data_IF_670673514772
#
_entry.id   IF_670673514772
#
_cell.length_a   1.000
_cell.length_b   1.000
_cell.length_c   1.000
_cell.angle_alpha   90.00
_cell.angle_beta   90.00
_cell.angle_gamma   90.00
#
_symmetry.space_group_name_H-M   'P 1'
#
loop_
_entity.id
_entity.type
_entity.pdbx_description
1 polymer ?
#
# COMPACT_ATOMS: atom_id res chain seq x y z
N UNK A 1 -6.92 -5.49 -13.30
CA UNK A 1 -7.97 -5.62 -11.87
C UNK A 1 -7.29 -5.02 -11.22
N UNK A 2 -8.05 -4.35 -9.84
CA UNK A 2 -7.22 -4.12 -8.70
C UNK A 2 -7.31 -4.40 -7.23
N UNK A 3 -6.38 -3.95 -6.61
CA UNK A 3 -6.24 -4.50 -5.18
C UNK A 3 -6.79 -3.83 -4.18
N UNK A 4 -7.57 -4.59 -3.07
CA UNK A 4 -7.86 -4.05 -1.81
C UNK A 4 -6.77 -4.66 -0.65
N UNK A 5 -5.77 -3.77 -0.47
CA UNK A 5 -5.08 -4.42 0.67
C UNK A 5 -5.54 -4.27 1.98
N UNK A 6 -5.58 -5.35 2.92
CA UNK A 6 -5.73 -5.36 4.44
C UNK A 6 -4.36 -5.86 5.22
N UNK A 7 -4.87 -6.03 6.26
CA UNK A 7 -3.33 -6.62 7.04
C UNK A 7 -2.54 -7.53 6.40
N UNK A 8 -1.56 -7.46 5.72
CA UNK A 8 -0.70 -8.22 5.70
C UNK A 8 -0.35 -8.79 4.18
N UNK A 9 -1.10 -8.07 3.34
CA UNK A 9 -1.06 -8.23 1.96
C UNK A 9 -0.09 -7.39 1.02
N UNK A 10 0.82 -7.97 0.24
CA UNK A 10 1.59 -7.16 -0.78
C UNK A 10 0.66 -7.64 -2.23
N UNK A 11 0.23 -6.40 -3.31
CA UNK A 11 -0.13 -6.75 -4.62
C UNK A 11 0.42 -5.95 -5.72
N UNK A 12 0.13 -6.78 -6.44
CA UNK A 12 0.57 -5.77 -7.57
C UNK A 12 -0.16 -5.77 -8.98
N UNK A 13 -0.67 -4.45 -9.51
CA UNK A 13 -2.03 -3.97 -10.04
C UNK A 13 -1.58 -3.12 -10.95
N UNK A 14 -1.86 -3.43 -12.38
CA UNK A 14 -2.17 -2.28 -13.38
C UNK A 14 -2.50 -0.98 -12.93
N UNK A 15 -4.45 -0.58 -11.95
CA UNK A 15 -5.49 -0.24 -12.17
C UNK A 15 -4.91 0.54 -10.84
N UNK A 16 -5.24 -0.11 -9.97
CA UNK A 16 -5.52 0.73 -8.25
C UNK A 16 -5.29 -0.26 -7.61
N UNK A 17 -4.68 0.22 -6.63
CA UNK A 17 -4.11 -0.35 -4.85
C UNK A 17 -5.55 0.71 -3.43
N UNK A 18 -5.69 0.21 -2.91
CA UNK A 18 -6.81 0.49 -2.17
C UNK A 18 -6.10 -0.20 -0.64
N UNK A 19 -6.19 0.99 0.50
CA UNK A 19 -6.05 0.46 1.42
C UNK A 19 -7.38 1.01 2.70
N UNK A 20 -8.12 -0.13 3.01
CA UNK A 20 -9.15 0.50 3.70
C UNK A 20 -9.01 0.71 5.19
N UNK A 21 -8.26 0.86 6.41
CA UNK A 21 -7.71 1.12 7.50
C UNK A 21 -6.51 1.90 8.43
N UNK A 22 -6.18 2.50 7.31
CA UNK A 22 -4.81 3.73 7.49
C UNK A 22 -5.21 4.60 8.84
N UNK A 23 -5.36 3.54 9.84
CA UNK A 23 -5.77 4.58 11.58
C UNK A 23 -4.15 4.18 12.22
N UNK A 24 -3.53 3.52 12.26
CA UNK A 24 -2.44 2.86 12.80
C UNK A 24 -1.22 2.20 11.69
N UNK A 25 -1.92 1.77 10.60
CA UNK A 25 -1.61 1.10 9.70
C UNK A 25 -0.99 1.80 8.83
N UNK A 26 -0.21 1.64 7.32
CA UNK A 26 0.64 2.53 6.40
C UNK A 26 0.65 1.68 5.58
N UNK A 27 0.06 2.35 4.06
CA UNK A 27 -0.16 1.72 2.66
C UNK A 27 1.33 2.45 2.15
N UNK A 28 1.74 1.34 1.38
CA UNK A 28 3.39 1.34 0.53
C UNK A 28 3.09 1.45 -0.39
N UNK A 29 3.07 1.73 -1.72
CA UNK A 29 2.75 2.03 -3.04
C UNK A 29 4.08 2.14 -3.87
N UNK A 30 4.43 1.75 -4.84
CA UNK A 30 5.66 1.96 -5.67
C UNK A 30 4.69 1.95 -7.18
N UNK A 31 5.00 3.61 -7.66
CA UNK A 31 4.40 3.38 -9.03
C UNK A 31 5.69 2.80 -10.16
N UNK A 32 5.51 2.38 -10.71
CA UNK A 32 6.29 1.50 -11.53
C UNK A 32 6.43 2.06 -13.29
N UNK A 33 7.58 1.94 -13.66
CA UNK A 33 8.38 2.53 -14.74
C UNK A 33 7.20 1.99 -15.90
N UNK A 34 5.78 1.39 -16.07
CA UNK A 34 5.27 0.78 -16.64
C UNK A 34 3.98 1.12 -16.39
N UNK A 35 3.78 2.01 -15.62
CA UNK A 35 2.38 2.49 -14.86
C UNK A 35 1.69 1.65 -13.83
N UNK A 36 2.18 0.30 -13.85
CA UNK A 36 1.60 -0.21 -12.80
C UNK A 36 1.72 0.15 -11.03
N UNK A 37 1.20 -0.56 -10.37
CA UNK A 37 1.21 -0.32 -8.80
C UNK A 37 1.45 -1.55 -8.07
N UNK A 38 2.49 -1.23 -7.42
CA UNK A 38 2.78 -2.53 -6.44
C UNK A 38 2.68 -1.64 -5.18
N UNK A 39 1.83 -2.27 -4.24
CA UNK A 39 1.50 -1.92 -2.80
C UNK A 39 1.51 -3.54 -2.20
N UNK A 40 2.35 -2.90 -0.80
CA UNK A 40 2.08 -3.54 0.48
C UNK A 40 0.84 -3.23 1.96
N UNK A 41 0.43 -3.33 2.47
CA UNK A 41 -0.02 -2.78 3.70
C UNK A 41 0.75 -3.26 5.07
N UNK A 42 0.94 -2.05 5.87
CA UNK A 42 1.88 -1.94 6.79
C UNK A 42 1.02 -2.27 8.03
N UNK A 43 1.48 -3.26 8.80
CA UNK A 43 0.01 -3.00 10.24
C UNK A 43 1.26 -2.21 11.14
N UNK A 44 2.02 -3.40 11.89
CA UNK A 44 2.93 -3.35 12.82
C UNK A 44 4.78 -3.30 11.91
N UNK A 45 5.67 -3.29 13.22
CA UNK A 45 6.90 -3.00 12.59
C UNK A 45 7.79 -4.20 12.89
N UNK A 46 6.89 -5.35 12.72
CA UNK A 46 7.34 -6.68 12.46
C UNK A 46 7.22 -7.30 11.09
N UNK A 47 5.84 -6.78 11.11
CA UNK A 47 5.00 -6.77 9.29
C UNK A 47 5.66 -6.07 8.21
N UNK A 48 6.16 -5.07 8.44
CA UNK A 48 7.05 -4.23 7.77
C UNK A 48 7.95 -5.05 7.19
N UNK A 49 8.63 -5.42 7.68
CA UNK A 49 10.33 -6.09 7.22
C UNK A 49 9.73 -7.27 6.39
N UNK A 50 8.32 -7.94 6.58
CA UNK A 50 8.50 -8.96 6.12
C UNK A 50 7.47 -8.82 4.18
N UNK A 51 6.80 -7.43 4.60
CA UNK A 51 6.33 -6.48 3.87
C UNK A 51 7.37 -6.48 2.49
N UNK A 52 8.01 -5.63 3.28
CA UNK A 52 9.16 -4.94 2.07
C UNK A 52 10.43 -5.86 1.83
N UNK A 53 10.30 -7.26 2.09
CA UNK A 53 10.71 -8.19 1.32
C UNK A 53 10.46 -9.02 0.71
N UNK A 54 9.16 -9.23 1.09
CA UNK A 54 8.24 -9.73 -0.09
C UNK A 54 7.69 -8.69 -1.44
N UNK A 55 7.98 -7.21 -0.99
CA UNK A 55 8.30 -6.06 -2.41
C UNK A 55 9.17 -6.14 -2.68
N UNK A 56 10.68 -6.19 -2.50
CA UNK A 56 11.75 -6.54 -3.32
C UNK A 56 12.21 -7.81 -4.08
N UNK A 57 11.32 -9.17 -3.67
CA UNK A 57 11.32 -10.29 -4.23
C UNK A 57 10.33 -10.00 -5.28
N UNK A 58 9.54 -9.31 -5.36
CA UNK A 58 8.42 -8.40 -6.95
C UNK A 58 9.11 -7.63 -7.40
N UNK A 59 9.71 -7.01 -6.95
CA UNK A 59 10.78 -6.02 -7.70
C UNK A 59 12.00 -6.86 -8.49
N UNK A 60 12.72 -7.31 -7.76
CA UNK A 60 13.89 -8.12 -8.61
C UNK A 60 12.81 -8.78 -9.54
N UNK A 61 11.54 -9.76 -9.51
CA UNK A 61 11.43 -10.55 -10.64
C UNK A 61 10.75 -9.54 -11.84
N UNK A 62 10.20 -8.52 -11.50
CA UNK A 62 9.54 -7.60 -12.23
C UNK A 62 10.54 -6.84 -13.45
N UNK A 63 12.44 -6.74 -12.55
CA UNK A 63 13.26 -6.00 -13.25
C UNK A 63 13.52 -6.96 -14.25
N UNK A 64 13.56 -8.14 -14.28
CA UNK A 64 14.06 -8.69 -15.36
C UNK A 64 13.35 -8.36 -16.68
N UNK A 65 11.92 -7.80 -16.60
CA UNK A 65 10.82 -7.49 -17.85
C UNK A 65 11.91 -5.96 -18.08
N UNK A 66 12.41 -5.38 -17.49
CA UNK A 66 13.18 -3.83 -17.41
C UNK A 66 12.27 -2.97 -17.33
N UNK A 67 11.17 -3.55 -15.95
CA UNK A 67 10.25 -2.77 -15.04
C UNK A 67 10.43 -1.94 -13.96
N UNK A 68 11.23 -1.01 -13.68
CA UNK A 68 11.94 -0.26 -12.38
C UNK A 68 10.83 0.59 -11.68
N UNK A 69 10.83 0.74 -10.38
CA UNK A 69 10.21 1.78 -9.57
C UNK A 69 10.08 3.18 -10.23
N UNK A 70 9.65 3.56 -10.69
CA UNK A 70 9.27 5.29 -10.65
C UNK A 70 9.62 6.42 -9.64
N UNK A 71 8.65 5.91 -8.60
CA UNK A 71 7.91 6.89 -7.66
C UNK A 71 7.25 5.94 -5.89
N UNK A 72 7.77 6.26 -5.03
CA UNK A 72 7.18 5.87 -3.38
C UNK A 72 6.29 6.80 -3.00
N UNK A 73 5.17 6.14 -2.70
CA UNK A 73 3.86 6.77 -1.97
C UNK A 73 3.79 6.04 -0.66
N UNK A 74 4.08 6.66 0.37
CA UNK A 74 3.54 6.55 1.75
C UNK A 74 2.27 7.28 2.50
N UNK A 75 1.29 6.27 2.31
CA UNK A 75 0.15 6.52 3.05
C UNK A 75 -0.46 6.47 3.93
N UNK A 76 -1.12 7.09 5.17
CA UNK A 76 -0.74 6.78 6.91
C UNK A 76 -0.66 7.78 7.69
N UNK A 77 -0.78 7.53 8.96
CA UNK A 77 -0.54 8.67 10.01
C UNK A 77 1.04 8.68 10.07
N UNK A 78 1.38 9.95 9.72
CA UNK A 78 2.89 10.08 9.49
C UNK A 78 3.23 10.24 10.86
N UNK A 79 2.96 10.79 12.06
CA UNK A 79 3.03 10.92 13.12
C UNK A 79 3.34 9.52 13.99
N UNK A 80 2.51 8.20 14.05
CA UNK A 80 2.77 7.11 14.00
C UNK A 80 3.83 6.52 13.73
N UNK A 81 3.85 6.54 12.23
CA UNK A 81 4.73 5.46 11.38
C UNK A 81 6.61 6.05 11.10
N UNK A 82 6.51 7.61 11.15
CA UNK A 82 7.77 7.99 11.19
C UNK A 82 8.06 9.43 11.47
N UNK A 83 7.60 9.25 12.61
CA UNK A 83 8.28 9.96 13.71
C UNK A 83 9.17 9.17 14.55
N UNK A 84 9.45 8.42 14.25
CA UNK A 84 10.82 7.25 15.03
C UNK A 84 12.03 7.45 14.17
N UNK A 85 13.11 6.46 14.34
CA UNK A 85 14.45 6.63 14.08
C UNK A 85 14.12 5.92 12.38
N UNK A 86 13.00 5.05 11.75
CA UNK A 86 12.71 4.75 10.54
C UNK A 86 11.53 5.79 9.66
N UNK A 87 12.72 6.75 9.56
CA UNK A 87 11.62 8.15 8.94
C UNK A 87 10.75 7.41 7.36
N UNK A 88 10.24 8.11 6.71
CA UNK A 88 10.22 7.82 4.93
C UNK A 88 11.38 7.52 4.13
N UNK A 89 12.49 8.29 4.87
CA UNK A 89 13.65 7.56 3.92
C UNK A 89 13.94 6.30 4.25
N UNK A 90 14.06 6.55 5.67
CA UNK A 90 14.68 4.77 6.46
C UNK A 90 13.95 3.74 5.97
N UNK A 91 12.26 3.90 5.46
CA UNK A 91 11.80 2.66 4.89
C UNK A 91 11.99 2.58 3.21
N UNK A 92 12.31 3.68 2.35
CA UNK A 92 12.60 3.79 1.19
C UNK A 92 13.71 3.17 1.12
N UNK A 93 14.96 3.23 2.07
CA UNK A 93 15.50 2.51 2.10
C UNK A 93 15.85 0.96 2.42
N UNK A 94 15.25 0.84 3.03
CA UNK A 94 15.12 -0.67 3.34
C UNK A 94 14.50 -1.48 2.34
N UNK A 95 13.74 -0.81 1.53
CA UNK A 95 12.65 -0.96 0.10
C UNK A 95 13.97 -1.21 -1.15
N UNK A 96 14.96 -0.99 -0.81
CA UNK A 96 16.02 -0.17 -2.14
C UNK A 96 15.92 0.99 -3.14
N UNK A 97 14.87 1.77 -2.61
CA UNK A 97 14.48 2.90 -3.29
C UNK A 97 14.87 3.81 -2.71
N UNK A 98 15.49 4.86 -3.71
CA UNK A 98 16.44 6.11 -3.92
C UNK A 98 15.94 6.76 -4.15
N UNK A 99 14.67 7.31 -4.97
CA UNK A 99 14.26 8.20 -5.80
C UNK A 99 13.12 9.21 -4.49
N UNK A 100 12.36 9.91 -5.16
CA UNK A 100 11.41 10.46 -4.43
C UNK A 100 10.38 9.85 -3.81
N UNK A 101 10.19 10.29 -2.71
CA UNK A 101 9.41 9.31 -1.57
C UNK A 101 8.72 11.04 -1.22
N UNK A 102 7.06 10.08 -1.91
CA UNK A 102 5.48 10.81 -1.74
C UNK A 102 4.96 10.43 -0.25
N UNK A 103 4.38 11.80 0.64
CA UNK A 103 3.74 10.93 2.01
C UNK A 103 2.19 12.11 1.95
N UNK A 104 1.44 11.03 2.02
CA UNK A 104 -0.01 11.32 2.48
C UNK A 104 -0.56 11.25 3.80
N UNK A 105 -0.08 12.45 4.66
CA UNK A 105 -0.37 12.18 6.08
C UNK A 105 -1.90 12.44 6.05
N UNK A 106 -2.15 10.86 6.93
CA UNK A 106 -4.08 10.65 7.22
C UNK A 106 -4.24 11.63 8.40
N UNK A 107 -2.61 12.45 9.32
CA UNK A 107 -3.04 12.95 10.47
C UNK A 107 -4.19 13.93 10.12
N UNK A 108 -3.90 14.86 8.79
CA UNK A 108 -4.16 16.36 8.81
C UNK A 108 -5.88 16.18 8.61
N UNK A 109 -6.61 14.62 8.06
CA UNK A 109 -7.48 14.69 8.20
C UNK A 109 -8.61 14.31 9.56
N UNK A 110 -7.81 13.91 10.00
CA UNK A 110 -8.26 13.83 11.63
C UNK A 110 -9.44 12.57 11.62
N UNK A 111 -9.02 11.53 11.09
CA UNK A 111 -10.10 10.21 11.36
C UNK A 111 -10.15 9.78 12.56
N UNK A 112 -11.32 9.08 13.14
CA UNK A 112 -11.58 8.46 14.41
C UNK A 112 -11.53 7.31 14.24
N UNK A 113 -12.54 6.53 13.08
CA UNK A 113 -12.43 5.10 12.73
C UNK A 113 -10.98 4.52 11.38
N UNK A 114 -10.34 5.99 11.43
CA UNK A 114 -9.45 5.24 10.06
C UNK A 114 -9.58 5.90 9.36
N UNK A 115 -8.82 5.86 7.85
CA UNK A 115 -9.25 6.30 6.81
C UNK A 115 -8.71 5.00 5.61
N UNK A 116 -9.68 5.32 4.41
CA UNK A 116 -9.94 4.33 3.41
C UNK A 116 -8.64 5.48 2.23
N UNK A 117 -7.94 5.00 1.97
CA UNK A 117 -6.72 5.57 0.90
C UNK A 117 -6.73 4.58 -0.75
N UNK A 118 -7.03 4.93 -1.65
CA UNK A 118 -7.44 4.69 -2.61
C UNK A 118 -6.22 5.35 -3.74
N UNK A 119 -5.16 4.61 -4.43
CA UNK A 119 -4.34 5.22 -5.40
C UNK A 119 -4.40 4.76 -6.55
N UNK A 120 -5.03 4.94 -7.64
CA UNK A 120 -5.20 4.72 -8.53
C UNK A 120 -4.49 5.06 -10.55
N UNK A 121 -3.66 4.46 -10.43
CA UNK A 121 -2.95 4.45 -11.92
C UNK A 121 -3.30 5.61 -12.74
N UNK A 122 -2.42 6.56 -13.15
CA UNK A 122 -2.57 7.17 -14.90
C UNK A 122 -1.76 6.75 -15.94
N UNK A 123 -1.03 5.69 -15.87
CA UNK A 123 -0.11 5.02 -17.06
C UNK A 123 1.23 5.64 -16.57
N UNK A 124 2.43 5.44 -17.11
CA UNK A 124 3.97 5.30 -17.22
C UNK A 124 4.33 6.63 -16.79
N UNK A 125 4.30 7.46 -15.67
CA UNK A 125 5.57 9.04 -15.90
C UNK A 125 4.43 9.45 -14.96
N UNK A 126 2.80 9.20 -15.06
CA UNK A 126 1.72 10.20 -14.38
C UNK A 126 1.58 10.27 -13.18
N UNK A 127 1.71 11.06 -12.78
CA UNK A 127 1.33 10.64 -11.06
C UNK A 127 -0.55 10.18 -11.10
N UNK A 128 -0.50 8.79 -9.62
CA UNK A 128 -1.00 8.39 -9.25
C UNK A 128 -2.65 9.42 -8.86
N UNK A 129 -3.65 9.52 -9.03
CA UNK A 129 -4.70 10.07 -8.33
C UNK A 129 -4.57 9.22 -7.17
N UNK A 130 -4.69 10.23 -6.12
CA UNK A 130 -5.06 9.49 -4.50
C UNK A 130 -6.23 10.12 -4.36
N UNK A 131 -7.29 9.28 -3.90
CA UNK A 131 -8.49 9.28 -3.05
C UNK A 131 -8.82 8.88 -1.91
N UNK A 132 -9.30 9.41 -1.27
CA UNK A 132 -9.82 9.14 0.35
C UNK A 132 -11.06 9.33 0.94
N UNK A 133 -11.16 8.47 1.72
CA UNK A 133 -12.65 8.62 2.68
C UNK A 133 -12.45 8.41 4.46
N UNK A 134 -12.86 9.27 4.87
CA UNK A 134 -12.24 9.56 6.45
C UNK A 134 -13.82 8.27 6.93
N UNK A 135 -13.05 8.90 8.21
CA UNK A 135 -13.72 7.47 9.45
C UNK A 135 -14.32 6.21 8.64
N UNK A 136 -13.80 5.64 7.85
CA UNK A 136 -13.73 4.08 7.06
C UNK A 136 -14.40 3.25 8.42
N UNK A 137 -15.80 2.85 8.45
CA UNK A 137 -15.64 1.84 9.88
C UNK A 137 -14.44 0.85 10.08
N UNK A 138 -13.69 0.96 10.64
CA UNK A 138 -12.72 -0.77 10.76
C UNK A 138 -13.73 -1.30 11.85
N UNK A 139 -14.50 -2.59 11.08
CA UNK A 139 -14.77 -3.96 11.68
C UNK A 139 -13.68 -4.80 12.32
N UNK A 140 -12.56 -4.39 12.97
CA UNK A 140 -11.37 -5.38 13.23
C UNK A 140 -12.34 -6.47 13.63
N UNK A 141 -12.16 -7.21 13.04
CA UNK A 141 -13.07 -8.81 13.35
C UNK A 141 -11.47 -9.13 14.71
N UNK A 142 -12.15 -8.84 15.86
CA UNK A 142 -11.11 -9.31 16.77
C UNK A 142 -11.02 -11.19 16.73
N UNK A 143 -10.85 -11.32 15.37
CA UNK A 143 -11.06 -13.15 15.39
C UNK A 143 -9.55 -13.98 16.51
N UNK A 144 -10.64 -13.71 17.89
CA UNK A 144 -10.11 -14.81 18.90
C UNK A 144 -9.64 -15.58 18.00
N UNK A 145 -8.30 -16.24 17.72
CA UNK A 145 -7.59 -17.76 17.37
C UNK A 145 -7.12 -18.10 16.36
N UNK A 146 -6.92 -17.14 15.44
CA UNK A 146 -6.60 -17.19 13.68
C UNK A 146 -5.03 -16.49 13.80
N UNK A 147 -4.13 -17.60 14.01
CA UNK A 147 -2.49 -18.19 13.43
C UNK A 147 -3.20 -18.36 11.56
N UNK A 148 -3.16 -16.93 11.24
CA UNK A 148 -3.33 -17.43 9.94
C UNK A 148 -2.18 -17.40 9.17
N UNK A 149 -2.01 -19.00 9.03
CA UNK A 149 -1.45 -19.18 7.88
C UNK A 149 0.10 -18.63 7.29
N UNK A 150 1.07 -18.55 7.59
CA UNK A 150 2.89 -18.46 6.97
C UNK A 150 2.83 -19.54 6.00
N UNK A 151 1.82 -20.29 5.51
CA UNK A 151 2.17 -21.57 4.53
C UNK A 151 1.87 -20.84 3.11
N UNK A 152 1.36 -20.03 2.61
CA UNK A 152 1.13 -20.00 1.49
C UNK A 152 2.05 -19.10 0.39
N UNK A 153 2.80 -18.81 1.00
CA UNK A 153 3.69 -17.55 0.14
C UNK A 153 5.13 -18.50 -1.09
N UNK A 154 4.97 -19.77 -0.08
CA UNK A 154 6.08 -20.80 -1.03
C UNK A 154 4.92 -21.78 -1.89
N UNK A 155 3.63 -21.35 -2.29
CA UNK A 155 2.73 -22.17 -3.55
C UNK A 155 2.50 -21.47 -4.55
N UNK A 156 2.73 -20.25 -4.31
CA UNK A 156 1.86 -19.36 -5.75
C UNK A 156 2.99 -19.21 -7.19
N UNK A 157 4.43 -19.29 -6.98
CA UNK A 157 5.26 -19.19 -7.74
C UNK A 157 5.77 -20.72 -8.54
N UNK A 158 4.78 -22.09 -8.86
CA UNK A 158 4.43 -22.26 -9.52
C UNK A 158 3.05 -22.94 -10.40
N UNK A 159 4.02 -22.81 -11.59
CA UNK A 159 2.29 -23.02 -12.81
C UNK A 159 0.91 -23.20 -12.42
N UNK A 160 0.27 -22.86 -12.66
CA UNK A 160 -1.26 -23.52 -12.67
C UNK A 160 -2.71 -23.31 -11.79
N UNK A 161 -3.52 -23.08 -12.43
CA UNK A 161 -4.92 -22.93 -11.94
C UNK A 161 -5.03 -21.74 -11.16
N UNK A 162 -6.53 -21.12 -11.70
CA UNK A 162 -6.94 -19.63 -10.88
C UNK A 162 -8.02 -20.51 -9.40
N UNK A 163 -8.10 -19.89 -8.94
CA UNK A 163 -9.16 -19.42 -8.23
C UNK A 163 -9.52 -17.68 -7.79
N UNK A 164 -10.61 -17.80 -8.23
CA UNK A 164 -10.93 -16.10 -8.00
C UNK A 164 -11.54 -16.30 -6.23
N UNK A 165 -11.13 -15.48 -5.41
CA UNK A 165 -12.14 -15.51 -4.05
C UNK A 165 -12.89 -13.89 -4.76
N UNK A 166 -13.96 -14.46 -4.57
CA UNK A 166 -15.06 -13.58 -4.91
C UNK A 166 -15.45 -12.85 -3.24
N UNK A 167 -14.81 -12.17 -3.04
CA UNK A 167 -15.46 -10.98 -1.88
C UNK A 167 -16.89 -10.32 -2.10
N UNK A 168 -18.17 -10.68 -2.14
CA UNK A 168 -19.07 -10.15 -2.18
C UNK A 168 -19.38 -9.38 -0.80
N UNK A 169 -19.42 -8.29 -0.58
CA UNK A 169 -20.89 -7.44 0.24
C UNK A 169 -20.27 -5.99 0.16
N UNK A 170 -21.32 -5.20 -0.09
CA UNK A 170 -21.64 -4.04 -0.22
C UNK A 170 -20.83 -2.81 -0.36
N UNK A 171 -20.22 -2.90 -1.71
CA UNK A 171 -19.60 -1.53 -2.19
C UNK A 171 -20.60 -0.60 -3.52
N UNK A 172 -21.46 -0.84 -3.39
CA UNK A 172 -22.84 0.13 -4.07
C UNK A 172 -22.91 1.64 -3.50
N UNK A 173 -22.15 2.05 -2.33
CA UNK A 173 -22.51 3.36 -1.75
C UNK A 173 -21.53 4.23 -1.57
N UNK A 174 -19.89 3.76 -2.11
CA UNK A 174 -18.93 4.69 -1.70
C UNK A 174 -18.55 5.67 -2.32
N UNK A 175 -19.27 6.29 -3.04
CA UNK A 175 -18.70 7.12 -4.00
C UNK A 175 -19.25 8.64 -3.59
N UNK A 176 -19.89 8.81 -2.40
CA UNK A 176 -20.10 10.24 -2.15
C UNK A 176 -19.21 11.55 -1.49
N UNK A 177 -18.07 10.72 -0.73
CA UNK A 177 -16.48 11.89 -0.38
C UNK A 177 -15.63 11.79 -0.12
N UNK A 178 -14.89 11.61 -1.79
CA UNK A 178 -13.66 11.66 -2.30
C UNK A 178 -13.55 13.31 -1.78
N UNK A 179 -12.46 13.29 -1.23
CA UNK A 179 -11.88 14.89 -1.37
C UNK A 179 -10.18 14.49 -1.73
N UNK A 180 -9.52 15.77 -2.64
CA UNK A 180 -8.24 15.80 -3.09
C UNK A 180 -7.26 16.48 -1.89
N UNK A 181 -6.07 15.93 -1.64
CA UNK A 181 -5.52 17.07 -0.10
C UNK A 181 -4.29 16.68 -0.50
N UNK A 182 -3.43 17.84 -0.30
CA UNK A 182 -2.38 17.91 -0.52
C UNK A 182 -0.81 17.08 0.12
N UNK A 183 -0.42 16.84 -1.09
CA UNK A 183 0.53 15.94 -1.40
C UNK A 183 1.92 16.46 -1.02
N UNK A 184 2.68 16.09 0.07
CA UNK A 184 4.33 16.58 0.26
C UNK A 184 5.19 15.90 -0.36
N UNK A 185 6.00 16.45 -1.27
CA UNK A 185 7.00 15.90 -1.71
C UNK A 185 8.62 16.37 -0.93
N UNK A 186 8.72 15.04 -0.58
CA UNK A 186 10.43 14.70 0.25
C UNK A 186 11.50 14.39 -0.46
N UNK A 187 12.22 14.98 -0.72
CA UNK A 187 13.37 15.03 -1.29
C UNK A 187 14.56 14.16 -0.73
N UNK A 188 15.29 13.19 -1.12
CA UNK A 188 16.47 12.77 -0.56
C UNK A 188 17.48 13.87 0.09
N UNK A 189 18.27 13.20 1.24
CA UNK A 189 19.42 14.59 1.62
C UNK A 189 20.53 13.98 0.86
N UNK A 190 20.78 15.25 0.19
CA UNK A 190 22.09 15.60 -1.07
C UNK A 190 23.47 14.54 -0.04
#
# INVERSE_FOLDING_TARGET
>A
MGAYLDEDMVAHEPDFIAYPHLLVCMGVTLLMTDGSLLGAHVVEQQSQDEAFAGMQEFMRTIALAGITPDRLYLTGNVGIHVQSADNAHGKARKLGYAGIVYVFDTSLIKPKDGTFVMLTSKGPGVHPTIQYKRNEKVKIARQEGMAYRMGKFRKHYGLGAGHQMVGTSKLNELTADLHCNKITEVHPPH
#
